data_IF_193609388021
#
_entry.id   IF_193609388021
#
_cell.length_a   1.000
_cell.length_b   1.000
_cell.length_c   1.000
_cell.angle_alpha   90.00
_cell.angle_beta   90.00
_cell.angle_gamma   90.00
#
_symmetry.space_group_name_H-M   'P 1'
#
loop_
_entity.id
_entity.type
_entity.pdbx_description
1 polymer ?
#
# COMPACT_ATOMS: atom_id res chain seq x y z
N UNK A 1 43.02 21.11 38.70
CA UNK A 1 43.12 19.69 39.26
C UNK A 1 41.92 19.34 40.63
N UNK A 2 41.01 18.81 40.88
CA UNK A 2 41.12 18.15 41.36
C UNK A 2 39.81 16.92 41.21
N UNK A 3 39.64 15.65 41.68
CA UNK A 3 39.60 14.17 40.95
C UNK A 3 38.64 13.67 42.22
N UNK A 4 37.55 12.78 41.97
CA UNK A 4 37.05 11.90 42.50
C UNK A 4 35.63 11.78 42.89
N UNK A 5 34.80 10.80 42.50
CA UNK A 5 33.53 10.23 42.90
C UNK A 5 33.76 9.23 44.00
N UNK A 6 32.26 9.28 44.63
CA UNK A 6 31.70 7.85 44.82
C UNK A 6 30.26 7.95 44.65
N UNK A 7 29.58 6.87 44.19
CA UNK A 7 28.56 6.27 43.83
C UNK A 7 27.71 6.31 45.22
N UNK A 8 26.29 6.67 44.67
CA UNK A 8 25.06 5.84 45.20
C UNK A 8 24.28 4.79 44.63
N UNK A 9 24.45 3.75 45.07
CA UNK A 9 23.41 2.70 45.24
C UNK A 9 21.76 3.04 45.40
N UNK A 10 21.06 3.13 44.67
CA UNK A 10 19.86 3.26 45.02
C UNK A 10 18.74 2.09 44.02
N UNK A 11 19.04 0.93 44.62
CA UNK A 11 17.43 -0.06 44.02
C UNK A 11 16.01 0.01 44.71
N UNK A 12 15.24 -0.78 43.95
CA UNK A 12 13.76 -0.76 44.72
C UNK A 12 13.02 -0.44 43.47
N UNK A 13 12.31 -0.78 43.14
CA UNK A 13 11.89 -1.35 42.21
C UNK A 13 10.14 -1.52 42.41
N UNK A 14 9.27 -0.82 41.25
CA UNK A 14 7.77 -0.98 41.34
C UNK A 14 7.40 -1.97 39.75
N UNK A 15 7.11 -3.00 39.53
CA UNK A 15 6.33 -3.47 38.68
C UNK A 15 4.91 -2.96 38.46
N UNK A 16 4.55 -2.19 37.40
CA UNK A 16 3.82 -1.36 36.95
C UNK A 16 2.58 -2.23 36.19
N UNK A 17 2.16 -3.22 36.39
CA UNK A 17 0.83 -4.10 35.71
C UNK A 17 0.79 -3.36 34.34
N UNK A 18 1.05 -4.55 32.88
CA UNK A 18 0.47 -4.67 31.95
C UNK A 18 -1.02 -4.37 32.00
N UNK A 19 -1.68 -3.55 32.14
CA UNK A 19 -3.37 -3.69 31.47
C UNK A 19 -3.31 -3.92 30.52
N UNK A 20 -3.57 -5.28 29.71
CA UNK A 20 -3.72 -5.26 28.38
C UNK A 20 -5.22 -5.60 28.03
N UNK A 21 -5.87 -4.44 27.22
CA UNK A 21 -7.03 -3.87 26.96
C UNK A 21 -6.98 -5.71 25.31
N UNK A 22 -7.07 -6.66 25.84
CA UNK A 22 -8.04 -7.80 25.43
C UNK A 22 -9.21 -7.18 24.13
N UNK A 23 -8.85 -6.19 23.53
CA UNK A 23 -10.44 -5.82 22.89
C UNK A 23 -10.78 -6.84 21.75
N UNK A 24 -11.72 -8.03 22.35
CA UNK A 24 -12.24 -9.16 21.53
C UNK A 24 -12.81 -8.04 20.03
N UNK A 25 -11.84 -8.31 19.37
CA UNK A 25 -12.34 -8.03 17.99
C UNK A 25 -13.61 -9.03 17.17
N UNK A 26 -14.21 -8.82 16.63
CA UNK A 26 -14.99 -9.56 16.47
C UNK A 26 -14.66 -10.61 14.92
N UNK A 27 -14.90 -11.99 14.94
CA UNK A 27 -14.29 -12.84 14.51
C UNK A 27 -14.34 -12.36 12.61
N UNK A 28 -13.35 -11.79 12.16
CA UNK A 28 -13.15 -11.06 11.32
C UNK A 28 -11.58 -10.66 10.68
N UNK A 29 -10.70 -11.14 9.96
CA UNK A 29 -9.07 -10.63 10.34
C UNK A 29 -9.29 -9.05 10.56
N UNK A 30 -8.42 -8.90 11.18
CA UNK A 30 -8.12 -7.51 11.27
C UNK A 30 -7.43 -6.68 9.99
N UNK A 31 -7.07 -5.39 10.15
CA UNK A 31 -6.56 -4.73 9.12
C UNK A 31 -5.13 -5.42 8.52
N UNK A 32 -4.83 -5.48 7.29
CA UNK A 32 -3.78 -6.42 6.77
C UNK A 32 -2.90 -5.45 7.06
N UNK A 33 -1.25 -6.64 7.12
CA UNK A 33 0.17 -5.66 7.31
C UNK A 33 0.29 -4.82 5.96
N UNK A 34 0.61 -3.76 6.02
CA UNK A 34 1.39 -2.79 4.73
C UNK A 34 2.48 -2.60 5.40
N UNK A 35 3.78 -3.31 4.19
CA UNK A 35 5.10 -3.74 4.35
C UNK A 35 5.76 -2.86 3.26
N UNK A 36 6.81 -1.84 3.49
CA UNK A 36 7.48 -1.42 2.07
C UNK A 36 8.65 -2.58 1.80
N UNK A 37 8.38 -3.45 0.58
CA UNK A 37 9.01 -4.23 0.10
C UNK A 37 10.92 -3.58 -0.18
N UNK A 38 11.66 -4.47 0.23
CA UNK A 38 13.24 -4.36 0.06
C UNK A 38 13.85 -5.23 -1.34
N UNK A 39 13.97 -4.22 -2.92
CA UNK A 39 14.34 -5.53 -3.92
C UNK A 39 13.70 -5.06 -5.13
N UNK A 40 13.56 -5.46 -6.62
CA UNK A 40 12.46 -5.10 -7.39
C UNK A 40 11.45 -5.04 -7.47
N UNK A 41 10.96 -4.12 -7.97
CA UNK A 41 9.35 -4.03 -8.15
C UNK A 41 9.09 -5.41 -8.89
N UNK A 42 7.57 -6.08 -8.39
CA UNK A 42 6.65 -6.66 -8.79
C UNK A 42 6.70 -7.10 -10.15
N UNK A 43 7.28 -8.53 -10.66
CA UNK A 43 6.31 -8.24 -11.99
C UNK A 43 5.14 -8.23 -12.26
N UNK A 44 4.74 -7.45 -13.32
CA UNK A 44 3.58 -6.61 -13.79
C UNK A 44 2.80 -6.76 -15.10
N UNK A 45 1.65 -6.64 -15.50
CA UNK A 45 1.07 -6.64 -16.71
C UNK A 45 1.63 -5.82 -17.04
N UNK A 46 1.44 -5.21 -18.33
CA UNK A 46 1.80 -4.19 -19.09
C UNK A 46 0.96 -2.94 -18.82
N UNK A 47 1.49 -1.49 -18.99
CA UNK A 47 0.27 -0.69 -18.26
C UNK A 47 -0.80 -0.75 -19.32
N UNK A 48 -2.16 -0.47 -18.39
CA UNK A 48 -3.32 0.06 -19.27
C UNK A 48 -3.32 1.33 -20.14
N UNK A 49 -2.09 2.30 -19.88
CA UNK A 49 -1.78 3.10 -20.45
C UNK A 49 -0.84 2.84 -21.37
N UNK A 50 -0.85 2.60 -22.30
CA UNK A 50 0.91 2.21 -23.50
C UNK A 50 1.98 2.87 -23.25
N UNK A 51 1.65 4.32 -22.78
CA UNK A 51 2.90 5.18 -23.40
C UNK A 51 3.70 5.40 -21.78
N UNK A 52 3.10 4.54 -20.48
CA UNK A 52 3.53 4.88 -19.30
C UNK A 52 4.80 4.07 -19.27
N UNK A 53 5.86 4.92 -18.59
CA UNK A 53 7.32 4.36 -18.51
C UNK A 53 7.77 4.82 -17.25
N UNK A 54 8.07 4.18 -16.51
CA UNK A 54 9.05 4.31 -15.35
C UNK A 54 10.61 4.43 -15.35
N UNK A 55 10.99 5.53 -15.13
CA UNK A 55 12.49 5.31 -14.85
C UNK A 55 13.17 5.12 -13.62
N UNK A 56 12.43 5.03 -12.93
CA UNK A 56 12.22 4.52 -11.56
C UNK A 56 11.11 3.94 -10.61
N UNK A 57 11.35 2.81 -9.81
CA UNK A 57 10.35 2.29 -9.11
C UNK A 57 10.87 2.89 -7.58
N UNK A 58 10.02 4.18 -7.03
CA UNK A 58 10.27 4.47 -5.72
C UNK A 58 10.01 3.26 -4.45
N UNK A 59 8.96 3.04 -4.49
CA UNK A 59 8.70 1.58 -3.23
C UNK A 59 7.72 0.57 -3.68
N UNK A 60 7.92 -0.48 -3.57
CA UNK A 60 6.60 -1.55 -3.87
C UNK A 60 5.98 -1.47 -1.99
N UNK A 61 4.96 -1.43 -2.08
CA UNK A 61 3.88 -1.68 -1.41
C UNK A 61 3.90 -2.90 -0.55
N UNK A 62 3.53 -3.72 0.08
CA UNK A 62 3.42 -5.13 -0.15
C UNK A 62 1.81 -4.87 0.82
N UNK A 63 0.63 -5.56 0.22
CA UNK A 63 -0.45 -5.65 1.44
C UNK A 63 -1.04 -6.89 1.50
N UNK A 64 -0.39 -7.72 2.89
CA UNK A 64 -1.32 -9.08 3.45
C UNK A 64 0.04 -9.77 3.19
N UNK A 65 0.08 -11.00 3.58
CA UNK A 65 1.19 -11.84 3.41
C UNK A 65 0.44 -13.35 2.80
N UNK A 66 -0.55 -13.30 2.40
CA UNK A 66 -1.22 -14.33 1.62
C UNK A 66 -1.84 -14.48 0.55
N UNK A 67 -1.81 -15.09 -0.66
CA UNK A 67 -2.49 -14.95 -2.08
C UNK A 67 -1.45 -15.46 -2.93
N UNK A 68 -1.83 -16.35 -3.79
CA UNK A 68 -1.45 -17.15 -5.14
C UNK A 68 -1.50 -15.91 -6.13
N UNK A 69 -2.07 -14.35 -5.88
CA UNK A 69 -2.87 -14.06 -6.65
C UNK A 69 -2.45 -12.49 -6.32
N UNK A 70 -1.85 -11.64 -7.50
CA UNK A 70 -1.47 -10.39 -6.59
C UNK A 70 -2.17 -9.46 -8.24
N UNK A 71 -3.03 -8.61 -7.11
CA UNK A 71 -3.79 -7.23 -7.65
C UNK A 71 -3.08 -6.01 -7.11
N UNK A 72 -2.53 -5.45 -8.74
CA UNK A 72 -1.68 -4.56 -8.33
C UNK A 72 -2.01 -3.36 -8.93
N UNK A 73 -2.00 -1.89 -8.13
CA UNK A 73 -1.84 -0.72 -8.39
C UNK A 73 -0.73 0.50 -8.73
N UNK A 74 -0.63 0.59 -9.62
CA UNK A 74 1.28 1.71 -9.93
C UNK A 74 0.18 2.79 -9.86
N UNK A 75 0.93 3.32 -9.29
CA UNK A 75 0.88 4.99 -9.25
C UNK A 75 1.73 6.01 -9.66
N UNK A 76 1.81 6.51 -10.94
CA UNK A 76 2.90 7.13 -12.02
C UNK A 76 2.58 8.74 -11.41
N UNK A 77 4.06 8.93 -11.43
CA UNK A 77 4.51 10.37 -11.56
C UNK A 77 4.81 10.77 -13.58
N UNK A 78 3.95 11.14 -13.54
CA UNK A 78 4.01 11.43 -15.11
C UNK A 78 3.98 12.93 -15.46
N UNK A 79 4.44 13.70 -14.41
CA UNK A 79 4.07 15.49 -14.59
C UNK A 79 6.48 15.54 -15.09
N UNK A 80 6.03 16.60 -14.89
CA UNK A 80 7.61 16.85 -15.49
C UNK A 80 8.51 17.46 -13.92
N UNK A 81 7.68 17.32 -13.03
CA UNK A 81 8.23 17.88 -11.73
C UNK A 81 8.01 16.29 -10.64
N UNK A 82 8.99 16.50 -9.42
CA UNK A 82 8.70 15.80 -8.58
C UNK A 82 7.76 16.14 -7.57
N UNK A 83 6.91 14.83 -7.53
CA UNK A 83 5.72 15.13 -6.34
C UNK A 83 5.88 14.53 -4.98
N UNK A 84 5.02 15.12 -4.02
CA UNK A 84 4.78 14.24 -2.32
C UNK A 84 3.43 14.00 -2.62
N UNK A 85 3.31 12.34 -2.67
CA UNK A 85 2.15 11.76 -3.05
C UNK A 85 1.85 11.39 -1.71
N UNK A 86 0.52 11.15 -1.23
CA UNK A 86 0.27 10.69 -0.38
C UNK A 86 -0.49 9.17 -0.76
N UNK A 87 -0.42 8.17 -0.17
CA UNK A 87 -0.72 6.96 -0.44
C UNK A 87 -1.53 6.19 1.01
N UNK A 88 -2.84 5.98 0.66
CA UNK A 88 -3.94 5.70 1.83
C UNK A 88 -4.52 4.39 1.53
N UNK A 89 -4.45 3.65 2.59
CA UNK A 89 -5.19 1.91 2.45
C UNK A 89 -5.94 1.80 3.52
N UNK A 90 -7.31 1.60 2.80
CA UNK A 90 -8.76 1.15 3.97
C UNK A 90 -9.17 -0.07 3.41
N UNK A 91 -10.16 0.05 4.01
CA UNK A 91 -11.69 -1.37 3.60
C UNK A 91 -12.49 -0.76 2.50
N UNK A 92 -12.65 0.60 2.41
CA UNK A 92 -13.99 1.15 1.70
C UNK A 92 -13.70 2.75 1.53
N UNK A 93 -13.90 3.04 0.64
CA UNK A 93 -13.92 4.84 0.22
C UNK A 93 -14.86 5.54 1.97
N UNK A 94 -14.27 6.42 2.41
CA UNK A 94 -14.63 7.13 3.58
C UNK A 94 -14.23 6.57 4.69
N UNK A 95 -14.02 5.56 4.83
CA UNK A 95 -13.36 4.89 6.62
C UNK A 95 -11.92 5.18 6.96
N UNK A 96 -12.23 5.02 8.24
CA UNK A 96 -10.58 5.71 8.39
C UNK A 96 -9.81 4.72 7.68
N UNK A 97 -8.30 4.88 7.14
CA UNK A 97 -7.61 4.25 6.81
C UNK A 97 -6.66 3.58 6.99
N UNK A 98 -6.33 1.85 7.43
CA UNK A 98 -5.35 1.31 8.53
C UNK A 98 -3.97 1.84 7.74
N UNK A 99 -3.48 2.34 7.06
CA UNK A 99 -2.25 2.63 6.01
C UNK A 99 -2.62 3.91 5.86
N UNK A 100 -1.29 4.81 6.61
CA UNK A 100 -1.59 6.11 5.34
C UNK A 100 0.04 6.47 5.59
N UNK A 101 0.76 7.10 4.00
CA UNK A 101 2.10 7.40 4.31
C UNK A 101 2.41 8.02 2.86
N UNK A 102 3.58 9.20 2.70
CA UNK A 102 3.77 9.92 1.90
C UNK A 102 5.39 9.75 1.44
N UNK A 103 5.32 9.93 -0.02
CA UNK A 103 6.15 9.49 -1.37
C UNK A 103 6.29 10.76 -1.98
N UNK A 104 7.92 11.18 -1.80
CA UNK A 104 8.32 11.77 -2.91
C UNK A 104 8.85 10.85 -4.26
N UNK A 105 7.92 10.82 -5.41
CA UNK A 105 8.00 10.96 -6.49
C UNK A 105 8.71 11.49 -7.40
N UNK A 106 9.78 11.35 -7.99
CA UNK A 106 10.53 11.91 -9.34
C UNK A 106 9.42 12.30 -10.52
N UNK A 107 9.71 12.67 -11.36
CA UNK A 107 9.38 13.02 -12.25
C UNK A 107 9.39 11.61 -13.21
N UNK A 108 8.89 10.85 -13.55
CA UNK A 108 8.79 9.77 -14.54
C UNK A 108 8.71 8.90 -13.51
N UNK A 109 8.88 8.61 -11.94
CA UNK A 109 8.73 7.89 -11.41
C UNK A 109 7.57 6.88 -10.48
N UNK A 110 7.49 5.91 -10.12
CA UNK A 110 6.15 4.91 -9.82
C UNK A 110 6.32 4.68 -9.00
N UNK A 111 4.99 4.28 -7.97
CA UNK A 111 5.18 3.33 -6.95
C UNK A 111 4.10 2.05 -6.65
N UNK A 112 4.42 1.32 -6.64
CA UNK A 112 3.63 -0.31 -6.48
C UNK A 112 2.87 -0.42 -5.58
N UNK A 113 2.32 -0.86 -5.66
CA UNK A 113 0.84 -1.84 -4.78
C UNK A 113 0.50 -2.84 -4.92
N UNK A 114 0.84 -3.70 -4.26
CA UNK A 114 0.89 -4.84 -4.47
C UNK A 114 -0.58 -5.88 -3.21
N UNK A 115 -1.44 -6.17 -3.66
CA UNK A 115 -2.47 -6.43 -3.01
C UNK A 115 -2.61 -8.01 -3.27
N UNK A 116 -2.36 -8.62 -2.10
CA UNK A 116 -1.97 -10.25 -1.75
C UNK A 116 -2.85 -10.67 -1.04
N UNK A 117 -3.81 -9.81 -0.20
CA UNK A 117 -4.69 -10.86 0.82
C UNK A 117 -6.22 -10.29 -0.07
N UNK A 118 -7.08 -11.43 -0.59
CA UNK A 118 -7.82 -11.31 -0.86
C UNK A 118 -9.22 -10.47 -0.11
N UNK A 119 -9.08 -9.16 -0.26
CA UNK A 119 -10.40 -8.31 0.37
C UNK A 119 -10.81 -7.15 -0.29
N UNK A 120 -11.85 -6.28 -0.08
CA UNK A 120 -12.15 -5.16 0.32
C UNK A 120 -11.08 -3.97 -0.07
N UNK A 121 -10.73 -2.98 -1.01
CA UNK A 121 -9.69 -2.01 -0.90
C UNK A 121 -10.15 -1.11 -1.31
N UNK A 122 -9.97 0.37 -0.51
CA UNK A 122 -10.13 1.52 -0.90
C UNK A 122 -8.36 2.66 -1.07
N UNK A 123 -8.21 2.32 -1.76
CA UNK A 123 -6.50 3.02 -2.40
C UNK A 123 -7.02 4.77 -2.69
N UNK A 124 -6.29 5.29 -1.56
CA UNK A 124 -6.30 6.82 -2.12
C UNK A 124 -5.29 7.54 -2.14
N UNK A 125 -4.99 8.08 -3.37
CA UNK A 125 -3.97 8.47 -3.96
C UNK A 125 -4.18 10.13 -3.59
N UNK A 126 -3.18 11.12 -2.89
CA UNK A 126 -3.90 12.52 -3.18
C UNK A 126 -2.30 13.36 -3.55
N UNK A 127 -2.17 14.71 -4.09
CA UNK A 127 -1.25 15.54 -4.65
C UNK A 127 -2.32 16.93 -4.32
N UNK A 128 -1.40 17.38 -3.22
CA UNK A 128 -1.88 18.58 -2.73
C UNK A 128 -2.94 18.56 -2.42
N UNK A 129 -4.14 19.32 -2.59
CA UNK A 129 -5.59 18.91 -2.06
C UNK A 129 -6.28 18.04 -3.16
N UNK A 130 -5.71 17.79 -4.41
CA UNK A 130 -6.34 16.55 -5.41
C UNK A 130 -6.22 15.37 -5.12
N UNK A 131 -7.39 14.22 -4.90
CA UNK A 131 -7.51 13.18 -4.06
C UNK A 131 -7.99 11.92 -5.59
N UNK A 132 -7.89 11.32 -6.00
CA UNK A 132 -8.40 9.68 -6.65
C UNK A 132 -8.40 8.47 -5.79
N UNK A 133 -9.59 7.93 -5.53
CA UNK A 133 -9.80 6.77 -4.62
C UNK A 133 -10.05 5.55 -5.44
N UNK A 134 -9.42 4.55 -5.67
CA UNK A 134 -9.47 3.24 -6.34
C UNK A 134 -9.87 2.49 -5.78
N UNK A 135 -11.41 1.81 -5.69
CA UNK A 135 -12.09 0.98 -4.85
C UNK A 135 -11.98 -1.11 -5.80
N UNK A 136 -11.41 -1.75 -4.80
CA UNK A 136 -10.80 -3.16 -5.27
C UNK A 136 -12.05 -4.02 -4.54
N UNK A 137 -13.35 -4.15 -5.01
CA UNK A 137 -13.86 -4.90 -4.18
C UNK A 137 -12.63 -6.47 -4.28
N UNK A 138 -13.11 -7.35 -3.24
CA UNK A 138 -12.60 -8.81 -2.96
C UNK A 138 -13.23 -9.95 -4.29
N UNK A 139 -14.21 -9.12 -5.38
CA UNK A 139 -14.61 -10.00 -6.03
C UNK A 139 -13.62 -9.77 -7.49
N UNK A 140 -12.37 -8.77 -7.04
CA UNK A 140 -11.50 -8.95 -7.94
C UNK A 140 -10.77 -9.87 -8.08
N UNK A 141 -10.32 -10.48 -7.30
CA UNK A 141 -9.48 -11.23 -6.90
C UNK A 141 -9.72 -13.08 -6.92
N UNK A 142 -10.32 -12.81 -8.60
CA UNK A 142 -10.38 -14.10 -9.47
C UNK A 142 -9.03 -14.53 -9.96
N UNK A 143 -9.49 -15.60 -11.11
CA UNK A 143 -8.26 -16.02 -11.69
C UNK A 143 -7.20 -15.19 -12.97
N UNK A 144 -7.68 -13.83 -12.63
CA UNK A 144 -7.09 -12.84 -14.06
C UNK A 144 -6.22 -12.25 -13.26
N UNK A 145 -4.64 -12.27 -13.78
CA UNK A 145 -3.94 -11.03 -13.24
C UNK A 145 -4.79 -9.72 -13.75
N UNK A 146 -4.83 -8.87 -12.64
CA UNK A 146 -5.41 -7.58 -13.11
C UNK A 146 -3.57 -6.33 -12.38
N UNK A 147 -4.20 -5.19 -13.22
CA UNK A 147 -3.10 -4.39 -12.54
C UNK A 147 -3.97 -2.83 -13.42
N UNK A 148 -4.41 -2.29 -12.35
CA UNK A 148 -4.68 -0.42 -12.41
C UNK A 148 -3.60 0.54 -12.18
N UNK A 149 -3.62 1.04 -13.37
CA UNK A 149 -2.70 2.53 -13.17
C UNK A 149 -3.41 3.73 -12.94
N UNK A 150 -2.98 4.52 -11.70
CA UNK A 150 -3.28 5.15 -11.48
C UNK A 150 -2.17 6.61 -11.96
N UNK A 151 -2.17 7.77 -12.46
CA UNK A 151 -1.84 8.40 -13.20
C UNK A 151 -1.98 9.87 -12.97
N UNK A 152 -0.48 10.34 -12.39
CA UNK A 152 -0.71 11.99 -11.92
C UNK A 152 -0.35 12.58 -13.07
N UNK A 153 -1.19 13.56 -13.18
CA UNK A 153 -0.89 14.60 -14.34
C UNK A 153 -0.85 15.91 -14.05
N UNK A 154 -0.51 16.84 -14.51
CA UNK A 154 -0.97 18.57 -13.75
C UNK A 154 -2.55 18.39 -14.12
N UNK A 155 -2.70 18.95 -13.04
CA UNK A 155 -4.02 19.23 -12.79
C UNK A 155 -5.10 17.99 -12.59
N UNK A 156 -4.84 16.63 -13.24
CA UNK A 156 -5.73 15.80 -13.19
C UNK A 156 -5.21 13.94 -12.22
N UNK A 157 -5.93 13.42 -12.55
CA UNK A 157 -5.50 11.49 -12.56
C UNK A 157 -6.51 11.50 -13.71
N UNK A 158 -5.51 10.16 -14.09
CA UNK A 158 -5.88 9.28 -15.57
C UNK A 158 -6.60 7.65 -14.79
N UNK A 159 -7.24 6.79 -14.69
CA UNK A 159 -7.35 5.60 -14.18
C UNK A 159 -7.37 5.24 -15.50
N UNK A 160 -6.85 3.76 -15.44
CA UNK A 160 -6.96 2.63 -16.47
C UNK A 160 -6.51 1.29 -15.77
N UNK A 161 -7.23 0.32 -16.18
CA UNK A 161 -6.73 -1.17 -15.57
C UNK A 161 -6.73 -1.73 -17.14
N UNK A 162 -6.01 -2.81 -16.74
CA UNK A 162 -5.87 -4.47 -17.89
C UNK A 162 -5.85 -5.35 -16.80
N UNK A 163 -6.70 -6.64 -17.30
CA UNK A 163 -6.78 -8.03 -17.06
C UNK A 163 -6.41 -8.94 -18.43
N UNK A 164 -5.72 -9.62 -17.81
CA UNK A 164 -5.66 -11.50 -18.31
C UNK A 164 -7.28 -11.49 -18.71
N UNK A 165 -7.27 -12.43 -19.74
CA UNK A 165 -8.80 -13.48 -19.62
C UNK A 165 -8.07 -14.96 -19.58
N UNK A 166 -7.89 -15.09 -18.22
CA UNK A 166 -7.69 -16.93 -17.96
C UNK A 166 -9.12 -17.01 -17.78
N UNK A 167 -9.44 -18.46 -18.18
CA UNK A 167 -10.63 -19.26 -18.54
C UNK A 167 -10.84 -19.45 -16.41
N UNK A 168 -11.35 -19.06 -16.19
CA UNK A 168 -11.33 -19.34 -14.64
C UNK A 168 -12.47 -20.29 -14.77
N UNK A 169 -11.47 -22.01 -14.71
CA UNK A 169 -12.13 -22.59 -14.98
C UNK A 169 -13.09 -23.11 -13.28
N UNK A 170 -14.47 -23.04 -13.81
CA UNK A 170 -15.87 -23.60 -12.60
C UNK A 170 -15.15 -25.20 -12.44
N UNK A 171 -14.71 -25.24 -11.14
CA UNK A 171 -14.72 -26.12 -10.93
C UNK A 171 -16.09 -26.85 -10.10
N UNK A 172 -16.76 -27.70 -11.12
CA UNK A 172 -17.79 -28.56 -10.95
C UNK A 172 -17.21 -29.55 -10.01
N UNK A 173 -16.79 -29.33 -9.24
CA UNK A 173 -16.70 -31.09 -8.37
C UNK A 173 -17.36 -30.75 -6.80
#
# INVERSE_FOLDING_TARGET
MNRRALLSVGGSGLAASLSGCLSSLPFGGGPPEVREASGPAPARLQPAVPSLHADSTRATLVVGDEGDRDEQVWVWNETGEKRTVSIEIGGSAGAEPWFRERYDLAAGANLAIDLREKRDYAIRVSVGDRTKTVEYPESRFDCNATATDVVIRDGKFEVASIQTTEGCGGGLW
#
